data_IF_878893369569
#
_entry.id   IF_878893369569
#
_cell.length_a   1.000
_cell.length_b   1.000
_cell.length_c   1.000
_cell.angle_alpha   90.00
_cell.angle_beta   90.00
_cell.angle_gamma   90.00
#
_symmetry.space_group_name_H-M   'P 1'
#
loop_
_entity.id
_entity.type
_entity.pdbx_description
1 polymer ?
#
# COMPACT_ATOMS: atom_id res chain seq x y z
N UNK A 1 21.88 -0.18 11.29
CA UNK A 1 21.55 0.82 11.51
C UNK A 1 22.12 2.12 12.84
N UNK A 2 22.85 1.23 13.55
CA UNK A 2 23.59 1.82 14.48
C UNK A 2 22.48 2.67 15.44
N UNK A 3 20.91 1.88 15.46
CA UNK A 3 19.93 2.32 17.06
C UNK A 3 20.12 1.42 17.63
N UNK A 4 19.71 2.20 18.95
CA UNK A 4 19.59 0.75 20.11
C UNK A 4 17.98 0.49 19.85
N UNK A 5 17.05 0.90 19.31
CA UNK A 5 15.71 0.84 19.35
C UNK A 5 15.13 1.33 18.36
N UNK A 6 14.20 0.39 17.50
CA UNK A 6 13.04 0.96 16.81
C UNK A 6 11.20 1.14 17.39
N UNK A 7 10.87 2.21 16.45
CA UNK A 7 9.10 2.14 16.81
C UNK A 7 8.68 1.23 16.09
N UNK A 8 8.45 0.60 15.13
CA UNK A 8 7.79 -0.70 15.19
C UNK A 8 8.96 -1.96 14.47
N UNK A 9 8.80 -2.62 14.93
CA UNK A 9 9.85 -3.76 14.51
C UNK A 9 8.77 -4.49 13.49
N UNK A 10 9.28 -4.86 11.84
CA UNK A 10 8.12 -5.91 11.05
C UNK A 10 8.68 -7.04 10.52
N UNK A 11 7.73 -7.93 11.02
CA UNK A 11 7.81 -9.33 10.13
C UNK A 11 7.44 -9.20 9.08
N UNK A 12 8.66 -9.26 7.93
CA UNK A 12 8.41 -8.67 6.42
C UNK A 12 7.30 -9.30 5.41
N UNK A 13 7.45 -10.98 5.90
CA UNK A 13 6.34 -11.89 5.44
C UNK A 13 6.51 -13.14 6.56
N UNK A 14 5.49 -13.64 6.04
CA UNK A 14 5.41 -14.96 6.28
C UNK A 14 6.40 -15.89 5.56
N UNK A 15 7.39 -17.16 6.26
CA UNK A 15 7.06 -18.18 5.79
C UNK A 15 6.46 -19.64 5.81
N UNK A 16 6.09 -20.34 4.85
CA UNK A 16 5.20 -20.97 4.83
C UNK A 16 5.53 -22.49 5.93
N UNK A 17 6.93 -22.67 6.28
CA UNK A 17 7.71 -23.45 6.53
C UNK A 17 7.66 -23.39 8.13
N UNK A 18 7.97 -22.11 8.78
CA UNK A 18 7.52 -21.86 9.92
C UNK A 18 6.43 -21.24 10.33
N UNK A 19 6.61 -21.75 11.79
CA UNK A 19 4.92 -21.98 12.64
C UNK A 19 4.56 -20.69 13.38
N UNK A 20 3.74 -20.10 12.57
CA UNK A 20 3.02 -18.39 12.77
C UNK A 20 3.51 -17.99 14.51
N UNK A 21 3.05 -19.10 15.19
CA UNK A 21 3.37 -19.11 17.11
C UNK A 21 4.89 -18.81 17.10
N UNK A 22 5.55 -19.50 16.60
CA UNK A 22 7.24 -19.05 16.76
C UNK A 22 7.68 -17.58 16.22
N UNK A 23 6.96 -16.97 14.98
CA UNK A 23 7.31 -16.04 14.54
C UNK A 23 7.13 -15.16 15.50
N UNK A 24 5.84 -14.90 16.24
CA UNK A 24 5.12 -13.80 16.91
C UNK A 24 5.97 -14.06 18.50
N UNK A 25 6.49 -15.44 18.76
CA UNK A 25 7.07 -15.28 19.93
C UNK A 25 8.22 -14.79 19.89
N UNK A 26 8.91 -14.73 18.86
CA UNK A 26 10.04 -13.77 18.44
C UNK A 26 9.77 -12.44 18.03
N UNK A 27 8.85 -11.95 17.77
CA UNK A 27 8.45 -10.59 17.75
C UNK A 27 8.60 -10.12 18.98
N UNK A 28 7.92 -10.87 20.02
CA UNK A 28 7.09 -10.54 21.11
C UNK A 28 9.02 -10.54 22.62
N UNK A 29 9.58 -11.51 22.06
CA UNK A 29 11.11 -11.14 22.71
C UNK A 29 11.76 -10.13 21.98
N UNK A 30 11.80 -9.45 20.91
CA UNK A 30 12.62 -8.39 20.38
C UNK A 30 11.89 -6.95 20.97
N UNK A 31 10.37 -6.87 21.04
CA UNK A 31 9.35 -5.80 21.99
C UNK A 31 9.82 -6.22 23.54
N UNK A 32 9.89 -7.23 24.21
CA UNK A 32 10.11 -7.31 25.49
C UNK A 32 11.65 -6.92 26.03
N UNK A 33 12.18 -6.90 25.10
CA UNK A 33 14.16 -6.97 24.88
C UNK A 33 14.51 -5.22 25.26
N UNK A 34 13.36 -4.11 24.33
CA UNK A 34 13.51 -3.27 24.13
C UNK A 34 13.93 -2.33 23.24
N UNK A 35 14.11 -3.61 21.97
CA UNK A 35 14.61 -3.53 20.95
C UNK A 35 13.57 -2.79 20.45
N UNK A 36 12.15 -2.79 20.22
CA UNK A 36 11.20 -2.26 19.69
C UNK A 36 9.87 -1.81 20.61
N UNK A 37 9.38 -0.74 20.42
CA UNK A 37 8.57 -0.51 21.11
C UNK A 37 6.95 -0.98 20.86
N UNK A 38 6.95 -1.28 19.25
CA UNK A 38 5.69 -2.61 18.81
C UNK A 38 5.97 -3.13 17.82
N UNK A 39 5.30 -4.50 18.00
CA UNK A 39 5.32 -5.12 16.92
C UNK A 39 4.73 -4.85 14.94
N UNK A 40 4.76 -5.05 14.10
CA UNK A 40 4.09 -4.92 12.68
C UNK A 40 4.58 -6.22 12.07
N UNK A 41 3.65 -6.41 10.85
CA UNK A 41 3.89 -7.61 10.50
C UNK A 41 2.97 -7.02 8.52
N UNK A 42 3.75 -7.71 7.72
CA UNK A 42 3.35 -7.53 6.44
C UNK A 42 3.53 -8.50 5.78
N UNK A 43 2.85 -8.42 4.65
CA UNK A 43 2.14 -9.30 3.82
C UNK A 43 1.00 -10.72 4.26
N UNK A 44 0.77 -10.00 5.28
CA UNK A 44 -0.48 -11.56 5.89
C UNK A 44 -1.87 -10.95 5.35
N UNK A 45 -2.49 -12.01 4.90
CA UNK A 45 -3.98 -11.86 4.45
C UNK A 45 -4.82 -11.55 6.16
N UNK A 46 -6.39 -11.68 5.73
CA UNK A 46 -6.95 -11.14 7.04
C UNK A 46 -7.29 -12.84 7.87
N UNK A 47 -7.00 -13.85 7.50
CA UNK A 47 -7.23 -14.73 8.18
C UNK A 47 -5.90 -14.68 9.15
N UNK A 48 -4.49 -15.32 8.39
CA UNK A 48 -3.09 -14.51 9.47
C UNK A 48 -2.93 -13.66 10.13
N UNK A 49 -3.81 -12.36 9.96
CA UNK A 49 -3.54 -11.33 10.37
C UNK A 49 -4.31 -11.87 12.14
N UNK A 50 -5.80 -12.38 11.79
CA UNK A 50 -6.13 -12.78 13.01
C UNK A 50 -5.71 -13.61 13.97
N UNK A 51 -5.00 -14.41 13.35
CA UNK A 51 -4.13 -15.90 14.62
C UNK A 51 -2.91 -14.88 14.89
N UNK A 52 -2.17 -14.19 14.04
CA UNK A 52 -0.76 -13.49 14.55
C UNK A 52 -1.62 -12.53 15.48
N UNK A 53 -2.93 -11.76 15.62
CA UNK A 53 -3.18 -10.86 16.72
C UNK A 53 -3.74 -11.48 17.96
N UNK A 54 -4.43 -12.65 17.66
CA UNK A 54 -4.46 -13.80 18.55
C UNK A 54 -3.22 -14.28 19.42
N UNK A 55 -2.43 -14.17 19.11
CA UNK A 55 -0.99 -15.11 19.21
C UNK A 55 -0.46 -13.68 20.10
N UNK A 56 -0.40 -12.83 19.35
CA UNK A 56 0.12 -10.81 19.99
C UNK A 56 0.09 -10.44 21.20
N UNK A 57 -1.63 -10.78 21.06
CA UNK A 57 -2.86 -10.47 22.08
C UNK A 57 -1.93 -11.13 23.75
N UNK A 58 -2.02 -12.56 23.63
CA UNK A 58 -1.89 -13.38 24.89
C UNK A 58 -0.73 -13.61 24.99
N UNK A 59 0.84 -13.09 24.46
CA UNK A 59 2.06 -12.74 24.61
C UNK A 59 2.30 -11.51 25.28
N UNK A 60 0.59 -10.41 25.63
CA UNK A 60 1.20 -8.82 25.82
C UNK A 60 2.12 -8.24 25.26
N UNK A 61 2.33 -8.78 24.00
CA UNK A 61 2.75 -7.82 22.88
C UNK A 61 2.39 -6.71 21.82
N UNK A 62 2.57 -5.25 22.20
CA UNK A 62 1.95 -4.48 21.69
C UNK A 62 2.15 -4.78 19.55
N UNK A 63 1.01 -5.40 19.10
CA UNK A 63 0.87 -5.08 17.91
C UNK A 63 -0.24 -4.18 17.32
N UNK A 64 0.68 -3.31 16.35
CA UNK A 64 -0.86 -2.10 15.92
C UNK A 64 -0.56 -1.73 14.24
N UNK A 65 -0.07 -2.35 13.43
CA UNK A 65 0.00 -2.43 12.11
C UNK A 65 0.48 -3.76 10.73
N UNK A 66 -0.11 -3.64 9.71
CA UNK A 66 0.47 -4.80 8.93
C UNK A 66 0.48 -3.47 7.45
N UNK A 67 1.61 -4.08 6.77
CA UNK A 67 2.11 -3.58 6.01
C UNK A 67 1.79 -4.24 4.46
N UNK A 68 0.91 -3.67 3.59
CA UNK A 68 0.86 -4.38 2.81
C UNK A 68 0.83 -3.68 1.16
N UNK A 69 0.55 -4.51 0.09
CA UNK A 69 0.34 -4.05 -1.44
C UNK A 69 -0.88 -3.29 -1.70
N UNK A 70 -0.70 -1.76 -1.50
CA UNK A 70 -2.33 -1.94 -2.08
C UNK A 70 -2.36 -0.27 -3.17
N UNK A 71 -3.13 -0.31 -4.12
CA UNK A 71 -3.46 0.82 -5.01
C UNK A 71 -4.50 0.46 -5.49
N UNK A 72 -4.78 1.75 -6.52
CA UNK A 72 -5.74 1.53 -7.97
C UNK A 72 -5.99 0.06 -8.42
N UNK A 73 -4.33 -0.15 -8.86
CA UNK A 73 -4.20 -1.37 -9.69
C UNK A 73 -4.05 -3.12 -9.01
N UNK A 74 -3.61 -2.72 -7.68
CA UNK A 74 -4.26 -3.96 -6.74
C UNK A 74 -4.72 -3.88 -5.43
N UNK A 75 -5.94 -4.38 -5.36
CA UNK A 75 -6.79 -4.89 -4.38
C UNK A 75 -6.67 -5.85 -3.58
N UNK A 76 -6.12 -6.54 -3.52
CA UNK A 76 -5.40 -7.79 -3.07
C UNK A 76 -6.19 -8.21 -1.80
N UNK A 77 -5.95 -6.52 -0.52
CA UNK A 77 -6.57 -6.91 0.66
C UNK A 77 -7.85 -6.48 0.70
N UNK A 78 -8.78 -6.02 0.26
CA UNK A 78 -10.05 -6.08 -0.23
C UNK A 78 -10.74 -7.33 -0.53
N UNK A 79 -9.84 -8.23 -1.12
CA UNK A 79 -10.36 -9.63 -1.20
C UNK A 79 -10.13 -11.00 -0.42
N UNK A 80 -9.30 -10.69 0.05
CA UNK A 80 -8.69 -11.29 0.99
C UNK A 80 -8.74 -11.31 2.67
N UNK A 81 -9.51 -10.44 2.25
CA UNK A 81 -10.28 -10.15 4.15
C UNK A 81 -9.21 -9.22 4.89
N UNK A 82 -7.88 -8.92 4.53
CA UNK A 82 -7.31 -7.98 5.28
C UNK A 82 -7.89 -6.81 5.77
N UNK A 83 -8.45 -5.99 4.55
CA UNK A 83 -8.79 -4.77 5.17
C UNK A 83 -10.28 -4.74 6.17
N UNK A 84 -10.83 -6.02 6.25
CA UNK A 84 -12.14 -6.16 7.14
C UNK A 84 -11.38 -6.52 8.09
N UNK A 85 -10.19 -7.38 8.68
CA UNK A 85 -10.41 -7.73 10.16
C UNK A 85 -9.09 -6.77 10.37
N UNK A 86 -8.52 -5.81 9.80
CA UNK A 86 -8.01 -4.68 10.18
C UNK A 86 -8.62 -3.75 10.96
N UNK A 87 -9.76 -3.57 10.42
CA UNK A 87 -11.37 -2.57 10.84
C UNK A 87 -11.29 -3.11 12.00
N UNK A 88 -12.09 -4.17 11.92
CA UNK A 88 -12.71 -4.98 13.15
C UNK A 88 -11.58 -4.85 14.37
N UNK A 89 -10.36 -5.24 13.81
CA UNK A 89 -9.19 -5.32 15.36
C UNK A 89 -8.63 -3.99 15.70
N UNK A 90 -9.48 -2.87 15.08
CA UNK A 90 -8.41 -1.41 14.90
C UNK A 90 -6.97 -1.44 14.61
N UNK A 91 -7.08 -2.16 13.76
CA UNK A 91 -5.18 -2.04 13.45
C UNK A 91 -4.73 -1.39 12.21
N UNK A 92 -3.81 -0.52 12.13
CA UNK A 92 -3.47 0.41 10.94
C UNK A 92 -2.71 -0.58 9.66
N UNK A 93 -3.41 -0.06 8.50
CA UNK A 93 -2.96 -0.58 7.51
C UNK A 93 -1.93 0.53 7.20
N UNK A 94 -0.48 0.34 6.66
CA UNK A 94 0.56 0.97 5.47
C UNK A 94 0.32 0.31 4.33
N UNK A 95 0.17 1.35 3.47
CA UNK A 95 0.19 0.69 1.75
C UNK A 95 1.48 0.43 1.31
N UNK A 96 2.13 -0.16 0.92
CA UNK A 96 3.39 0.14 -0.31
C UNK A 96 2.58 -0.13 -1.46
N UNK A 97 3.70 0.87 -2.69
CA UNK A 97 3.43 0.59 -3.50
C UNK A 97 1.83 1.64 -4.42
N UNK A 98 1.36 1.95 -3.47
CA UNK A 98 0.27 2.88 -3.64
C UNK A 98 0.16 3.74 -5.58
N UNK A 99 1.19 3.68 -5.95
CA UNK A 99 0.76 4.73 -7.27
C UNK A 99 1.81 3.39 -8.23
N UNK A 100 1.31 1.99 -7.61
CA UNK A 100 1.50 0.88 -8.88
C UNK A 100 2.71 0.75 -9.48
N UNK A 101 3.95 1.26 -9.15
CA UNK A 101 5.42 1.28 -9.42
C UNK A 101 5.39 2.57 -10.19
N UNK A 102 4.20 3.47 -10.21
CA UNK A 102 4.58 4.40 -10.98
C UNK A 102 3.39 4.65 -12.20
N UNK A 103 3.16 3.73 -11.79
CA UNK A 103 1.97 3.41 -13.35
C UNK A 103 0.81 4.30 -13.41
N UNK A 104 0.63 4.90 -12.42
CA UNK A 104 -1.05 5.86 -11.25
C UNK A 104 -0.05 7.04 -11.35
N UNK A 105 0.84 7.87 -12.53
CA UNK A 105 1.34 9.08 -12.60
C UNK A 105 1.24 9.54 -13.93
N UNK A 106 1.46 10.68 -14.59
CA UNK A 106 1.62 10.99 -15.82
C UNK A 106 2.51 10.31 -16.50
N UNK A 107 3.41 9.75 -16.04
CA UNK A 107 5.04 9.39 -16.19
C UNK A 107 4.86 8.66 -17.80
N UNK A 108 3.93 7.72 -18.06
CA UNK A 108 3.54 6.95 -18.92
C UNK A 108 2.95 7.15 -19.96
N UNK A 109 1.97 8.73 -19.89
CA UNK A 109 1.29 8.45 -21.01
C UNK A 109 1.27 9.00 -22.38
N UNK A 110 2.47 8.87 -22.40
CA UNK A 110 2.94 9.41 -23.52
C UNK A 110 4.72 8.67 -24.60
N UNK A 111 4.20 6.98 -23.42
CA UNK A 111 5.23 6.49 -23.59
C UNK A 111 5.50 6.00 -22.68
N UNK A 112 7.23 5.19 -22.44
CA UNK A 112 8.28 4.73 -21.71
C UNK A 112 9.30 5.92 -22.05
N UNK A 113 9.27 6.69 -20.51
CA UNK A 113 10.52 7.48 -20.76
C UNK A 113 11.93 6.76 -19.96
N UNK A 114 12.87 7.05 -20.70
CA UNK A 114 14.55 6.72 -20.74
C UNK A 114 14.61 6.52 -19.10
N UNK A 115 14.64 7.19 -18.46
CA UNK A 115 14.75 7.87 -16.85
C UNK A 115 13.69 6.54 -16.08
N UNK A 116 12.76 6.42 -16.33
CA UNK A 116 11.82 5.40 -16.45
C UNK A 116 12.27 4.02 -15.08
N UNK A 117 11.26 3.41 -14.17
CA UNK A 117 11.66 1.72 -13.81
C UNK A 117 11.92 0.90 -14.80
N UNK A 118 11.13 1.12 -15.89
CA UNK A 118 10.87 0.25 -17.07
C UNK A 118 12.14 -0.18 -17.53
N UNK A 119 12.68 1.14 -18.09
CA UNK A 119 14.03 1.64 -18.89
C UNK A 119 15.02 0.97 -17.89
N UNK A 120 15.44 0.92 -16.57
CA UNK A 120 16.60 1.26 -15.35
C UNK A 120 16.46 -0.33 -14.85
N UNK A 121 15.45 -0.21 -14.45
CA UNK A 121 15.23 -1.47 -13.51
C UNK A 121 13.95 -2.68 -14.28
N UNK A 122 14.03 -3.42 -14.90
CA UNK A 122 12.73 -4.46 -15.07
C UNK A 122 12.80 -5.01 -13.87
N UNK A 123 12.85 -4.97 -13.04
CA UNK A 123 12.74 -5.79 -11.89
C UNK A 123 11.27 -6.24 -11.33
N UNK A 124 10.67 -4.72 -11.54
CA UNK A 124 9.29 -5.01 -10.62
C UNK A 124 8.21 -4.58 -11.32
N UNK A 125 8.41 -3.83 -12.52
CA UNK A 125 7.60 -3.44 -13.81
C UNK A 125 8.25 -3.47 -15.10
N UNK A 126 7.77 -4.25 -15.96
CA UNK A 126 8.17 -4.77 -17.11
C UNK A 126 7.55 -3.81 -18.79
N UNK A 127 8.06 -3.92 -19.40
CA UNK A 127 7.33 -3.21 -20.84
C UNK A 127 5.82 -3.57 -21.03
N UNK A 128 6.16 -4.87 -20.92
CA UNK A 128 4.87 -6.00 -21.37
C UNK A 128 3.34 -5.84 -20.71
N UNK A 129 3.45 -5.15 -19.37
CA UNK A 129 2.86 -4.99 -18.32
C UNK A 129 1.90 -3.43 -18.57
N UNK A 130 2.10 -2.96 -19.66
CA UNK A 130 1.68 -1.44 -20.07
C UNK A 130 1.08 -1.71 -21.41
N UNK A 131 0.52 -2.66 -21.43
CA UNK A 131 -0.73 -3.25 -22.74
C UNK A 131 -1.12 -1.95 -23.02
N UNK A 132 -2.53 -1.82 -24.34
CA UNK A 132 -2.59 -0.89 -24.75
C UNK A 132 -3.85 -0.24 -23.67
N UNK A 133 -4.74 -1.33 -23.55
CA UNK A 133 -6.16 -1.54 -22.44
C UNK A 133 -5.51 -0.75 -20.87
N UNK A 134 -4.67 -1.31 -20.56
CA UNK A 134 -4.10 -0.39 -19.14
C UNK A 134 -3.39 0.93 -19.82
N UNK A 135 -2.94 1.21 -20.23
CA UNK A 135 -2.61 2.72 -21.14
C UNK A 135 -4.02 3.43 -21.22
N UNK A 136 -4.61 2.88 -21.75
CA UNK A 136 -6.38 3.57 -21.82
C UNK A 136 -7.19 3.49 -20.37
N UNK A 137 -6.88 2.68 -19.98
CA UNK A 137 -7.13 2.74 -17.88
C UNK A 137 -6.61 3.75 -17.19
N UNK A 138 -5.52 4.14 -17.65
CA UNK A 138 -4.25 5.21 -16.99
C UNK A 138 -5.26 6.50 -17.53
N UNK A 139 -4.75 6.60 -18.53
CA UNK A 139 -5.12 7.67 -19.41
C UNK A 139 -6.49 8.29 -18.97
N UNK A 140 -8.08 7.44 -18.65
CA UNK A 140 -9.45 7.90 -18.49
C UNK A 140 -9.43 8.54 -16.51
N UNK A 141 -8.14 7.40 -15.83
CA UNK A 141 -7.42 7.69 -14.80
C UNK A 141 -7.48 9.44 -15.02
N UNK A 142 -6.32 9.57 -15.32
CA UNK A 142 -5.83 10.85 -15.60
C UNK A 142 -6.54 11.77 -15.55
N UNK A 143 -7.98 11.43 -16.46
CA UNK A 143 -8.64 12.87 -17.19
C UNK A 143 -9.54 12.80 -15.97
N UNK A 144 -9.91 11.83 -15.41
CA UNK A 144 -10.73 11.97 -14.00
C UNK A 144 -10.01 12.64 -12.90
N UNK A 145 -8.76 12.87 -12.96
CA UNK A 145 -8.14 13.61 -11.74
C UNK A 145 -7.55 15.07 -12.25
N UNK A 146 -8.15 15.32 -13.50
CA UNK A 146 -7.56 16.58 -14.22
C UNK A 146 -8.83 17.10 -13.32
N UNK A 147 -10.37 16.53 -13.76
CA UNK A 147 -11.39 16.90 -13.50
C UNK A 147 -12.10 17.44 -12.29
N UNK A 148 -11.05 16.65 -11.24
CA UNK A 148 -10.32 16.89 -10.02
C UNK A 148 -10.12 18.16 -9.69
N UNK A 149 -9.22 18.64 -10.51
CA UNK A 149 -8.10 19.38 -10.28
C UNK A 149 -7.22 19.11 -9.46
N UNK A 150 -6.63 17.53 -9.69
CA UNK A 150 -5.26 16.73 -9.16
C UNK A 150 -4.73 16.29 -10.41
N UNK A 151 -3.36 16.25 -9.59
CA UNK A 151 -3.06 15.23 -10.66
C UNK A 151 -2.99 13.58 -10.23
N UNK A 152 -3.24 12.98 -11.20
CA UNK A 152 -3.29 11.22 -10.96
C UNK A 152 -2.47 10.60 -9.79
N UNK A 153 -1.22 10.87 -9.26
CA UNK A 153 -0.33 10.53 -8.53
C UNK A 153 -1.70 11.13 -6.94
N UNK A 154 -2.07 12.17 -7.15
CA UNK A 154 -2.63 12.74 -6.06
C UNK A 154 -3.69 11.85 -5.77
N UNK A 155 -4.79 11.47 -6.98
CA UNK A 155 -6.13 11.02 -6.94
C UNK A 155 -5.27 9.54 -6.62
N UNK A 156 -4.45 8.49 -6.69
CA UNK A 156 -4.17 7.54 -6.48
C UNK A 156 -4.16 7.31 -5.20
N UNK A 157 -3.87 8.48 -4.65
CA UNK A 157 -3.14 8.19 -3.13
C UNK A 157 -4.16 8.57 -2.31
N UNK A 158 -4.92 9.70 -2.15
CA UNK A 158 -6.79 9.95 -1.98
C UNK A 158 -7.22 8.36 -2.12
N UNK A 159 -7.67 7.83 -3.50
CA UNK A 159 -8.28 6.75 -3.55
C UNK A 159 -7.76 5.83 -2.36
N UNK A 160 -6.05 5.42 -2.03
CA UNK A 160 -5.74 4.35 -1.09
C UNK A 160 -6.55 4.56 0.12
N UNK A 161 -6.31 6.11 0.63
CA UNK A 161 -7.27 6.26 2.06
C UNK A 161 -8.03 7.17 2.24
N UNK A 162 -9.34 6.50 1.03
CA UNK A 162 -10.88 6.98 1.04
C UNK A 162 -11.32 6.22 2.22
N UNK A 163 -10.86 5.40 2.91
CA UNK A 163 -12.38 4.95 4.08
C UNK A 163 -11.57 5.34 5.48
N UNK A 164 -10.47 5.62 5.65
CA UNK A 164 -9.72 5.60 6.62
C UNK A 164 -9.26 4.30 7.47
N UNK A 165 -9.22 3.11 6.64
CA UNK A 165 -8.96 1.75 7.07
C UNK A 165 -7.05 1.86 7.21
N UNK A 166 -6.77 2.17 5.90
CA UNK A 166 -5.51 2.74 5.46
C UNK A 166 -5.43 4.06 6.37
N UNK A 167 -4.03 3.44 7.06
CA UNK A 167 -3.60 4.76 8.20
C UNK A 167 -2.78 5.41 7.15
N UNK A 168 -1.71 5.28 6.57
CA UNK A 168 -0.74 5.36 5.90
C UNK A 168 -0.53 4.93 4.68
N UNK A 169 0.32 5.94 4.12
CA UNK A 169 1.19 5.27 2.67
C UNK A 169 2.61 5.68 2.30
N UNK A 170 3.01 4.46 1.46
CA UNK A 170 4.29 4.86 1.53
C UNK A 170 4.80 5.25 -0.18
N UNK A 171 5.15 6.24 0.10
CA UNK A 171 5.43 7.44 -1.19
C UNK A 171 7.40 7.00 -1.58
N UNK A 172 7.54 6.54 -2.62
CA UNK A 172 9.00 6.64 -3.12
C UNK A 172 9.14 7.93 -4.16
N UNK A 173 10.12 8.91 -3.68
CA UNK A 173 10.38 9.99 -4.25
C UNK A 173 12.32 9.74 -4.89
N UNK A 174 12.37 10.60 -6.10
CA UNK A 174 13.74 10.78 -5.82
C UNK A 174 14.05 12.12 -6.18
N UNK A 175 12.99 13.29 -5.52
CA UNK A 175 12.82 14.39 -5.95
C UNK A 175 11.95 15.02 -5.07
N UNK A 176 12.49 15.83 -4.44
CA UNK A 176 11.71 16.73 -3.35
C UNK A 176 10.44 17.45 -3.52
N UNK A 177 10.32 17.86 -5.19
CA UNK A 177 9.35 18.42 -5.80
C UNK A 177 7.87 16.57 -5.59
N UNK A 178 8.50 16.05 -5.76
CA UNK A 178 7.74 14.85 -5.58
C UNK A 178 7.09 14.87 -4.48
N UNK A 179 7.58 14.57 -3.25
CA UNK A 179 7.19 14.84 -1.88
C UNK A 179 6.51 15.74 -1.82
N UNK A 180 6.31 17.01 -2.39
CA UNK A 180 5.36 18.16 -1.87
C UNK A 180 4.36 18.26 -2.49
N UNK A 181 4.05 17.83 -3.81
CA UNK A 181 3.01 17.25 -5.09
C UNK A 181 2.39 16.25 -4.15
N UNK A 182 2.52 15.22 -3.88
CA UNK A 182 2.14 13.96 -3.01
C UNK A 182 1.47 14.39 -1.90
N UNK A 183 2.54 15.39 -0.84
CA UNK A 183 1.40 16.25 0.63
C UNK A 183 0.14 17.07 -0.23
N UNK A 184 -0.35 17.39 -1.39
CA UNK A 184 -1.33 18.04 -1.96
C UNK A 184 -2.85 17.30 -1.61
N UNK A 185 -2.52 15.67 -1.75
CA UNK A 185 -3.20 14.90 -1.17
C UNK A 185 -3.89 15.04 0.06
N UNK A 186 -3.47 16.28 0.75
CA UNK A 186 -4.38 16.05 2.05
C UNK A 186 -5.54 17.16 2.26
N UNK A 187 -5.14 17.92 1.26
CA UNK A 187 -6.32 19.56 0.84
C UNK A 187 -7.22 18.46 -0.38
N UNK A 188 -7.24 17.22 -0.65
CA UNK A 188 -7.97 16.50 -1.75
C UNK A 188 -9.46 16.70 -1.40
N UNK A 189 -10.36 16.51 -1.51
CA UNK A 189 -11.72 16.48 -1.66
C UNK A 189 -12.04 14.84 -1.49
N UNK A 190 -12.96 14.06 -1.01
CA UNK A 190 -13.08 13.07 -0.63
C UNK A 190 -14.04 12.67 -2.05
N UNK A 191 -14.02 11.65 -2.68
CA UNK A 191 -14.59 10.60 -3.74
C UNK A 191 -16.27 10.61 -3.36
N UNK A 192 -17.13 11.69 -4.74
CA UNK A 192 -18.62 11.11 -4.98
C UNK A 192 -18.68 9.62 -5.11
N UNK A 193 -20.23 8.98 -5.27
CA UNK A 193 -19.98 7.81 -5.90
C UNK A 193 -19.91 7.42 -7.62
N UNK A 194 -19.98 8.60 -8.19
CA UNK A 194 -19.94 8.40 -9.61
C UNK A 194 -18.74 8.38 -9.77
N UNK A 195 -17.73 9.20 -9.34
CA UNK A 195 -16.30 9.25 -9.24
C UNK A 195 -15.64 7.73 -8.89
N UNK A 196 -16.03 6.70 -7.94
CA UNK A 196 -15.90 5.41 -7.29
C UNK A 196 -16.21 4.63 -8.12
N UNK A 197 -17.58 4.49 -8.68
CA UNK A 197 -17.90 3.94 -9.81
C UNK A 197 -16.69 3.99 -10.92
N UNK A 198 -16.86 5.37 -11.42
CA UNK A 198 -15.60 5.63 -12.72
C UNK A 198 -14.70 4.73 -12.35
N UNK A 199 -13.99 5.06 -11.30
CA UNK A 199 -12.44 4.49 -11.10
C UNK A 199 -12.54 3.42 -11.15
N UNK A 200 -13.50 2.29 -10.65
CA UNK A 200 -13.93 1.13 -10.74
C UNK A 200 -14.19 0.33 -12.02
N UNK A 201 -14.78 1.31 -12.56
CA UNK A 201 -14.93 0.98 -14.29
C UNK A 201 -13.38 0.80 -15.08
N UNK A 202 -12.57 1.57 -14.93
CA UNK A 202 -11.78 1.96 -15.18
C UNK A 202 -10.25 0.94 -14.55
N UNK A 203 -10.64 0.38 -13.74
CA UNK A 203 -9.35 -0.21 -13.51
C UNK A 203 -9.84 -1.53 -12.84
N UNK A 204 -10.89 -2.02 -12.37
CA UNK A 204 -10.70 -3.14 -12.28
C UNK A 204 -10.33 -4.57 -13.15
N UNK A 205 -10.50 -4.19 -14.62
CA UNK A 205 -10.17 -5.30 -15.49
C UNK A 205 -8.75 -5.28 -15.58
N UNK A 206 -8.17 -4.45 -15.04
CA UNK A 206 -6.21 -4.89 -14.94
C UNK A 206 -6.31 -4.41 -13.47
N UNK A 207 -6.80 -4.59 -12.24
CA UNK A 207 -6.69 -4.99 -10.93
C UNK A 207 -6.48 -6.54 -10.55
N UNK A 208 -5.60 -6.68 -9.39
CA UNK A 208 -5.30 -8.09 -9.23
C UNK A 208 -6.40 -7.72 -8.16
#
# INVERSE_FOLDING_TARGET
MGLEYVDIFYHHRMDPETPIEETMETLAQIVRSGKALYAGISNYDGEHMKQAEAILKDLHCPYIINQNRYSIFDRTIEKNGLKQAAAEAKKGIIAFSPLAQGTLTDRYLNGIPADSRIATDGRFLKADQLTEEKLASIRGLNELAKQRGESLAQMALKWVLKDHVVTSVLIGASKTTQILDNLKVLESADFTEEERKKIDELSLPHAK
#
